data_IF_421714700396
#
_entry.id   IF_421714700396
#
_cell.length_a   1.000
_cell.length_b   1.000
_cell.length_c   1.000
_cell.angle_alpha   90.00
_cell.angle_beta   90.00
_cell.angle_gamma   90.00
#
_symmetry.space_group_name_H-M   'P 1'
#
loop_
_entity.id
_entity.type
_entity.pdbx_description
1 polymer ?
#
# COMPACT_ATOMS: atom_id res chain seq x y z
N UNK A 1 -12.85 9.48 35.90
CA UNK A 1 -13.09 9.18 34.98
C UNK A 1 -12.71 9.61 33.53
N UNK A 2 -12.70 10.92 33.76
CA UNK A 2 -12.27 12.00 32.41
C UNK A 2 -10.90 11.64 32.60
N UNK A 3 -10.46 12.52 34.12
CA UNK A 3 -8.88 12.69 34.71
C UNK A 3 -7.99 11.36 34.35
N UNK A 4 -8.95 10.48 34.89
CA UNK A 4 -8.41 9.01 34.62
C UNK A 4 -8.09 8.66 32.85
N UNK A 5 -8.68 9.02 32.06
CA UNK A 5 -8.88 8.93 30.97
C UNK A 5 -7.23 9.98 30.16
N UNK A 6 -7.30 10.99 30.66
CA UNK A 6 -6.45 12.07 30.46
C UNK A 6 -5.25 11.91 30.62
N UNK A 7 -4.81 11.10 32.13
CA UNK A 7 -3.63 11.06 32.92
C UNK A 7 -3.34 9.42 31.93
N UNK A 8 -4.55 8.81 31.38
CA UNK A 8 -4.16 7.51 30.48
C UNK A 8 -3.34 8.01 29.22
N UNK A 9 -3.85 8.83 28.78
CA UNK A 9 -3.74 9.09 26.85
C UNK A 9 -2.54 10.05 27.07
N UNK A 10 -2.18 10.98 28.33
CA UNK A 10 -0.90 11.46 28.68
C UNK A 10 0.36 10.40 28.98
N UNK A 11 -0.16 9.73 29.87
CA UNK A 11 1.20 8.26 30.13
C UNK A 11 1.44 7.50 28.64
N UNK A 12 0.09 6.79 27.84
CA UNK A 12 0.49 6.59 26.60
C UNK A 12 1.02 7.68 25.61
N UNK A 13 0.99 8.69 25.67
CA UNK A 13 1.73 9.50 24.59
C UNK A 13 3.49 9.99 25.33
N UNK A 14 3.63 10.06 26.50
CA UNK A 14 4.70 10.44 27.07
C UNK A 14 5.57 8.39 27.17
N UNK A 15 4.67 7.40 27.07
CA UNK A 15 5.41 6.47 27.05
C UNK A 15 5.80 6.00 25.77
N UNK A 16 4.90 6.17 24.65
CA UNK A 16 5.25 6.67 23.49
C UNK A 16 6.67 7.66 22.99
N UNK A 17 6.36 8.79 22.94
CA UNK A 17 7.75 9.61 22.87
C UNK A 17 9.23 8.76 23.27
N UNK A 18 9.04 8.40 24.80
CA UNK A 18 10.31 7.98 25.51
C UNK A 18 10.54 6.93 24.85
N UNK A 19 9.73 5.99 24.48
CA UNK A 19 10.24 4.56 23.44
C UNK A 19 10.95 4.83 22.20
N UNK A 20 9.86 6.35 21.61
CA UNK A 20 10.79 6.26 20.57
C UNK A 20 12.14 6.85 20.29
N UNK A 21 12.32 7.73 21.59
CA UNK A 21 13.63 7.92 21.64
C UNK A 21 14.52 6.90 21.88
N UNK A 22 14.22 5.98 22.27
CA UNK A 22 15.02 4.79 22.83
C UNK A 22 15.94 3.78 21.51
N UNK A 23 15.05 3.80 20.43
CA UNK A 23 15.42 3.10 19.31
C UNK A 23 16.25 4.00 18.57
N UNK A 24 16.08 5.15 18.56
CA UNK A 24 16.41 6.06 17.96
C UNK A 24 17.58 6.46 18.44
N UNK A 25 18.03 6.63 20.03
CA UNK A 25 19.34 6.71 20.47
C UNK A 25 19.86 5.48 20.26
N UNK A 26 19.53 4.53 19.76
CA UNK A 26 19.99 3.17 19.90
C UNK A 26 20.58 3.20 18.15
N UNK A 27 19.63 3.76 17.05
CA UNK A 27 20.35 4.04 16.16
C UNK A 27 21.43 4.71 15.74
N UNK A 28 20.59 6.17 16.22
CA UNK A 28 22.36 7.38 16.56
C UNK A 28 23.15 6.94 17.05
N UNK A 29 23.71 5.78 17.52
CA UNK A 29 24.69 4.73 18.15
C UNK A 29 25.69 4.25 17.28
N UNK A 30 24.96 3.95 16.66
CA UNK A 30 25.78 2.84 15.64
C UNK A 30 26.28 4.04 13.94
N UNK A 31 25.20 5.13 13.92
CA UNK A 31 25.28 6.13 12.98
C UNK A 31 26.03 7.31 13.03
N UNK A 32 26.90 7.83 12.36
CA UNK A 32 27.15 9.32 11.72
C UNK A 32 26.30 10.55 11.63
N UNK A 33 26.84 11.67 12.46
CA UNK A 33 25.68 12.62 12.62
C UNK A 33 24.95 12.99 11.25
N UNK A 34 25.02 12.48 10.06
CA UNK A 34 24.03 12.82 9.26
C UNK A 34 22.43 12.27 9.39
N UNK A 35 22.58 10.98 10.23
CA UNK A 35 21.02 10.44 10.28
C UNK A 35 20.72 10.99 11.57
N UNK A 36 21.42 11.84 11.80
CA UNK A 36 20.59 13.13 13.39
C UNK A 36 20.14 13.98 13.24
N UNK A 37 20.54 14.92 12.25
CA UNK A 37 20.04 15.81 12.20
C UNK A 37 18.64 16.16 11.22
N UNK A 38 18.19 15.11 10.32
CA UNK A 38 16.52 15.27 9.57
C UNK A 38 16.39 13.82 9.44
N UNK A 39 15.09 13.76 10.22
CA UNK A 39 15.13 12.06 9.88
C UNK A 39 13.29 12.14 9.21
N UNK A 40 14.37 11.77 7.48
CA UNK A 40 13.29 11.59 6.49
C UNK A 40 11.58 10.80 7.33
N UNK A 41 10.52 11.53 6.45
CA UNK A 41 9.67 10.83 6.78
C UNK A 41 9.63 8.99 7.18
N UNK A 42 10.36 8.63 6.26
CA UNK A 42 10.20 7.11 6.04
C UNK A 42 11.04 6.76 7.35
N UNK A 43 12.44 7.24 7.26
CA UNK A 43 13.17 6.64 9.09
C UNK A 43 12.22 6.78 10.31
N UNK A 44 11.08 7.55 9.92
CA UNK A 44 10.45 7.58 11.17
C UNK A 44 9.10 6.97 11.40
N UNK A 45 8.98 6.59 10.36
CA UNK A 45 7.73 5.18 10.29
C UNK A 45 8.22 4.14 10.23
N UNK A 46 10.18 3.75 10.02
CA UNK A 46 10.46 2.76 9.93
C UNK A 46 10.36 2.25 11.14
N UNK A 47 11.07 3.59 12.03
CA UNK A 47 11.48 2.73 13.73
C UNK A 47 10.35 2.88 14.44
N UNK A 48 9.00 3.33 13.83
CA UNK A 48 8.14 3.13 14.51
C UNK A 48 7.72 1.39 14.73
N UNK A 49 8.24 0.81 13.44
CA UNK A 49 7.60 -0.54 13.52
C UNK A 49 8.73 -1.74 13.79
N UNK A 50 10.10 -1.51 13.24
CA UNK A 50 11.08 -1.76 13.91
C UNK A 50 11.11 -2.25 15.48
N UNK A 51 10.67 -1.17 16.54
CA UNK A 51 10.52 -1.42 17.86
C UNK A 51 9.40 -2.54 18.18
N UNK A 52 8.38 -2.96 17.30
CA UNK A 52 7.18 -4.38 17.73
C UNK A 52 7.62 -5.50 17.03
N UNK A 53 8.71 -5.50 16.05
CA UNK A 53 9.46 -6.55 15.41
C UNK A 53 8.00 -7.15 14.46
N UNK A 54 7.16 -5.93 14.15
CA UNK A 54 6.36 -6.35 13.17
C UNK A 54 7.06 -6.58 11.84
N UNK A 55 6.37 -7.46 10.53
CA UNK A 55 6.74 -7.63 9.51
C UNK A 55 6.45 -6.34 8.37
N UNK A 56 7.21 -5.60 7.86
CA UNK A 56 6.38 -4.73 7.01
C UNK A 56 7.40 -4.58 5.85
N UNK A 57 6.60 -4.32 4.67
CA UNK A 57 6.06 -3.73 3.33
C UNK A 57 6.07 -2.58 2.82
N UNK A 58 7.31 -1.90 2.65
CA UNK A 58 7.66 -0.59 2.25
C UNK A 58 7.50 -0.22 0.63
N UNK A 59 6.71 0.29 0.34
CA UNK A 59 6.80 0.70 -1.26
C UNK A 59 7.61 2.19 -1.53
N UNK A 60 8.78 1.35 -2.25
CA UNK A 60 9.85 2.62 -2.67
C UNK A 60 10.04 2.27 -3.76
N UNK A 61 10.00 4.04 -4.90
CA UNK A 61 9.72 4.32 -6.19
C UNK A 61 10.72 3.41 -7.06
N UNK A 62 10.85 3.53 -8.07
CA UNK A 62 12.01 2.92 -9.17
C UNK A 62 13.88 3.86 -9.04
N UNK A 63 13.32 5.12 -8.86
CA UNK A 63 14.92 5.75 -8.60
C UNK A 63 15.23 5.40 -7.20
N UNK A 64 14.65 5.00 -5.92
CA UNK A 64 15.88 5.28 -4.42
C UNK A 64 16.65 4.49 -4.92
N UNK A 65 17.83 5.46 -4.27
CA UNK A 65 18.83 4.65 -4.44
C UNK A 65 19.47 4.97 -2.83
N UNK A 66 18.79 5.49 -1.67
CA UNK A 66 19.07 5.92 -0.23
C UNK A 66 18.83 4.75 0.31
N UNK A 67 19.95 4.31 0.44
CA UNK A 67 20.18 2.72 1.17
C UNK A 67 20.52 2.52 2.08
N UNK A 68 21.53 4.19 2.77
CA UNK A 68 21.60 4.66 4.38
C UNK A 68 20.18 4.23 4.86
N UNK A 69 18.87 4.35 4.28
CA UNK A 69 17.80 4.39 5.03
C UNK A 69 17.94 2.59 5.86
N UNK A 70 18.38 1.61 5.55
CA UNK A 70 18.30 0.54 5.83
C UNK A 70 19.21 0.37 7.15
N UNK A 71 20.05 1.01 7.60
CA UNK A 71 20.42 1.60 8.66
C UNK A 71 19.38 1.19 10.14
N UNK A 72 18.64 2.05 9.80
CA UNK A 72 17.58 1.80 11.05
C UNK A 72 16.83 0.48 11.06
N UNK A 73 16.37 -0.21 10.22
CA UNK A 73 15.70 -1.25 10.39
C UNK A 73 17.33 -2.54 10.94
N UNK A 74 18.37 -2.03 9.87
CA UNK A 74 19.76 -3.42 10.80
C UNK A 74 20.13 -2.89 12.11
N UNK A 75 20.14 -2.14 12.39
CA UNK A 75 20.82 -1.65 13.75
C UNK A 75 19.87 -1.65 14.78
N UNK A 76 18.63 -1.31 14.70
CA UNK A 76 17.81 -0.91 15.53
C UNK A 76 17.23 -2.23 16.73
N UNK A 77 17.70 -3.18 16.32
CA UNK A 77 17.85 -4.16 17.14
C UNK A 77 18.79 -5.18 17.22
N UNK A 78 20.15 -4.70 17.15
CA UNK A 78 21.23 -5.65 16.89
C UNK A 78 21.60 -5.14 18.57
N UNK A 79 22.21 -6.25 19.56
CA UNK A 79 22.76 -6.37 20.59
C UNK A 79 23.94 -6.15 20.68
N UNK A 80 25.01 -5.32 21.09
CA UNK A 80 26.38 -4.54 21.38
C UNK A 80 26.34 -6.19 22.21
N UNK A 81 27.86 -6.44 21.43
CA UNK A 81 29.08 -7.26 22.65
C UNK A 81 28.26 -9.11 22.02
N UNK A 82 27.30 -9.10 21.15
CA UNK A 82 26.84 -10.26 20.99
C UNK A 82 27.28 -11.35 19.49
N UNK A 83 28.46 -11.60 19.79
CA UNK A 83 29.26 -12.11 18.49
C UNK A 83 27.84 -13.25 17.32
N UNK A 84 28.35 -13.01 15.94
CA UNK A 84 27.65 -13.85 14.85
C UNK A 84 26.79 -13.09 14.22
N UNK A 85 26.01 -13.31 13.22
CA UNK A 85 25.20 -12.49 12.33
C UNK A 85 23.61 -12.34 13.08
N UNK A 86 23.67 -10.92 13.23
CA UNK A 86 22.35 -10.65 13.82
C UNK A 86 21.14 -10.08 12.94
N UNK A 87 21.79 -9.29 11.39
CA UNK A 87 21.04 -8.71 10.60
C UNK A 87 21.36 -9.65 9.29
N UNK A 88 20.33 -9.83 8.23
CA UNK A 88 20.71 -10.01 7.07
C UNK A 88 20.05 -8.91 5.78
N UNK A 89 20.79 -8.66 5.09
CA UNK A 89 19.96 -7.30 3.86
C UNK A 89 20.41 -8.45 2.55
N UNK A 90 19.06 -8.48 1.90
CA UNK A 90 19.22 -9.07 0.65
C UNK A 90 19.18 -8.30 -0.22
N UNK A 91 19.63 -8.35 -1.67
CA UNK A 91 19.23 -7.28 -2.48
C UNK A 91 19.39 -8.29 -4.10
N UNK A 92 19.12 -8.06 -4.76
CA UNK A 92 18.35 -9.19 -6.55
C UNK A 92 20.04 -9.30 -7.10
N UNK A 93 21.18 -8.28 -6.77
CA UNK A 93 22.50 -8.18 -7.58
C UNK A 93 23.19 -7.96 -7.13
N UNK A 94 24.39 -8.01 -7.44
CA UNK A 94 26.37 -7.71 -6.89
C UNK A 94 26.07 -6.06 -7.09
N UNK A 95 25.61 -4.98 -7.75
CA UNK A 95 25.67 -3.58 -7.69
C UNK A 95 24.73 -3.13 -6.62
N UNK A 96 23.36 -4.12 -6.43
CA UNK A 96 22.97 -3.46 -4.95
C UNK A 96 23.49 -3.90 -3.80
N UNK A 97 23.93 -4.78 -3.96
CA UNK A 97 24.74 -5.20 -2.89
C UNK A 97 26.02 -4.50 -2.61
N UNK A 98 26.85 -4.24 -3.41
CA UNK A 98 27.81 -3.06 -3.22
C UNK A 98 27.26 -1.88 -2.87
N UNK A 99 26.35 -1.06 -3.07
CA UNK A 99 25.89 0.40 -3.37
C UNK A 99 25.54 0.61 -1.68
N UNK A 100 24.44 -1.13 -1.43
CA UNK A 100 24.20 -0.60 0.10
C UNK A 100 25.23 -0.97 1.19
N UNK A 101 26.34 -1.54 0.44
CA UNK A 101 27.48 -1.71 1.72
C UNK A 101 28.12 -0.85 1.80
N UNK A 102 28.93 -0.46 0.42
CA UNK A 102 28.85 1.29 0.44
C UNK A 102 28.57 2.37 1.69
N UNK A 103 27.33 2.45 1.32
CA UNK A 103 26.24 3.54 2.13
C UNK A 103 26.50 3.09 3.50
N UNK A 104 26.31 1.72 3.63
CA UNK A 104 26.40 1.54 5.69
C UNK A 104 28.27 2.11 5.56
N UNK A 105 29.11 1.42 5.02
CA UNK A 105 30.66 1.48 5.45
C UNK A 105 30.65 3.08 5.84
N UNK A 106 30.15 3.81 4.58
CA UNK A 106 30.26 5.45 5.14
C UNK A 106 29.17 5.84 5.83
N UNK A 107 28.21 5.82 6.18
CA UNK A 107 27.10 6.14 7.48
C UNK A 107 27.24 5.58 9.27
N UNK A 108 28.11 4.07 8.91
CA UNK A 108 28.11 3.78 10.20
C UNK A 108 29.54 4.69 11.34
N UNK A 109 29.36 5.22 12.13
CA UNK A 109 30.24 5.30 13.02
C UNK A 109 31.45 4.10 13.42
N UNK A 110 32.69 4.19 13.25
CA UNK A 110 33.98 3.52 13.48
C UNK A 110 33.79 2.73 14.92
N UNK A 111 33.18 3.67 15.67
CA UNK A 111 33.04 3.45 17.29
C UNK A 111 32.14 2.64 17.42
N UNK A 112 31.14 2.15 16.92
CA UNK A 112 30.57 1.40 17.21
C UNK A 112 30.60 0.17 16.88
N UNK A 113 31.57 0.00 15.94
CA UNK A 113 32.56 -1.66 16.25
C UNK A 113 31.13 -2.90 15.69
N UNK A 114 30.61 -2.03 15.00
CA UNK A 114 29.95 -3.24 13.69
C UNK A 114 30.49 -3.74 12.64
N UNK A 115 30.78 -5.03 12.56
CA UNK A 115 31.44 -5.71 11.69
C UNK A 115 30.38 -6.10 10.44
N UNK A 116 30.67 -5.72 9.22
CA UNK A 116 29.92 -5.76 8.11
C UNK A 116 30.71 -7.06 6.94
N UNK A 117 30.12 -8.09 6.70
CA UNK A 117 30.48 -8.81 5.22
C UNK A 117 29.42 -8.47 4.14
N UNK A 118 30.14 -8.75 2.98
CA UNK A 118 29.66 -8.21 1.74
C UNK A 118 29.76 -9.67 0.58
N UNK A 119 28.81 -10.76 0.25
CA UNK A 119 28.37 -11.60 0.41
C UNK A 119 28.20 -11.92 -1.75
N UNK A 120 28.82 -11.66 -2.35
CA UNK A 120 28.75 -12.10 -4.00
C UNK A 120 29.15 -12.86 -4.77
N UNK A 121 28.35 -12.99 -5.96
CA UNK A 121 29.05 -14.32 -6.79
C UNK A 121 30.03 -14.03 -6.85
N UNK A 122 30.90 -13.23 -7.46
CA UNK A 122 32.29 -12.23 -7.59
C UNK A 122 33.00 -11.94 -7.12
N UNK A 123 32.95 -11.66 -5.61
CA UNK A 123 33.08 -12.14 -4.92
C UNK A 123 34.74 -12.86 -4.51
N UNK A 124 35.96 -11.90 -3.66
CA UNK A 124 36.71 -13.24 -3.65
C UNK A 124 36.78 -14.29 -2.64
N UNK A 125 36.51 -15.57 -2.95
CA UNK A 125 36.44 -16.53 -2.21
C UNK A 125 36.73 -16.67 -0.77
N UNK A 126 38.45 -16.45 -0.71
CA UNK A 126 39.22 -16.53 0.17
C UNK A 126 38.92 -15.45 1.41
N UNK A 127 38.73 -13.70 0.97
CA UNK A 127 38.27 -13.06 2.04
C UNK A 127 37.17 -12.95 2.48
N UNK A 128 36.23 -13.74 1.30
CA UNK A 128 34.50 -13.49 2.25
C UNK A 128 34.58 -14.91 3.40
N UNK A 129 35.26 -16.25 3.11
CA UNK A 129 35.46 -17.08 4.31
C UNK A 129 36.33 -16.49 5.48
N UNK A 130 37.56 -15.62 5.50
CA UNK A 130 37.88 -15.11 6.43
C UNK A 130 36.97 -14.15 7.27
N UNK A 131 36.09 -13.37 6.41
CA UNK A 131 34.97 -12.33 7.29
C UNK A 131 34.13 -12.79 7.85
N UNK A 132 32.99 -13.96 6.99
CA UNK A 132 32.27 -14.36 7.46
C UNK A 132 33.32 -15.77 8.69
N UNK A 133 34.22 -16.14 8.89
CA UNK A 133 34.36 -17.04 10.07
C UNK A 133 34.34 -15.99 11.03
N UNK A 134 35.26 -14.69 11.33
CA UNK A 134 35.12 -13.53 12.26
C UNK A 134 33.52 -13.33 13.28
N UNK A 135 32.59 -14.37 12.07
CA UNK A 135 31.15 -13.45 12.69
C UNK A 135 30.86 -12.10 12.50
N UNK A 136 30.68 -11.53 11.25
CA UNK A 136 30.01 -10.47 11.10
C UNK A 136 28.86 -10.18 11.47
N UNK A 137 28.43 -8.61 12.41
CA UNK A 137 27.31 -8.84 12.71
C UNK A 137 26.53 -8.50 11.87
N UNK A 138 26.51 -7.99 10.47
CA UNK A 138 25.79 -8.11 9.69
C UNK A 138 26.17 -8.44 8.10
N UNK A 139 25.23 -9.42 7.38
CA UNK A 139 25.66 -9.83 6.18
C UNK A 139 24.84 -8.95 4.90
N UNK A 140 25.55 -8.44 4.56
CA UNK A 140 24.41 -7.87 2.84
C UNK A 140 25.51 -8.65 1.70
N UNK A 141 24.12 -9.10 1.08
CA UNK A 141 24.31 -10.10 0.33
C UNK A 141 23.43 -10.63 -1.23
N UNK A 142 23.56 -11.32 -1.50
CA UNK A 142 22.71 -12.10 -2.83
C UNK A 142 22.13 -13.21 -2.27
N UNK A 143 20.89 -14.07 -2.21
CA UNK A 143 20.38 -15.16 -1.93
C UNK A 143 21.08 -15.80 -1.81
N UNK A 144 21.11 -16.19 -3.41
CA UNK A 144 22.06 -17.63 -3.94
C UNK A 144 23.85 -17.44 -2.91
N UNK A 145 24.36 -16.75 -2.94
CA UNK A 145 25.36 -16.51 -2.47
C UNK A 145 25.15 -16.89 -0.79
N UNK A 146 24.26 -16.17 -0.27
CA UNK A 146 24.45 -16.86 1.07
C UNK A 146 24.16 -18.02 2.02
N UNK A 147 23.32 -19.10 0.08
CA UNK A 147 22.94 -20.30 0.56
C UNK A 147 24.22 -21.13 0.47
N UNK A 148 25.10 -20.88 -0.20
CA UNK A 148 26.69 -21.23 -0.37
C UNK A 148 27.60 -21.63 0.89
N UNK A 149 27.39 -20.54 0.98
CA UNK A 149 28.23 -20.49 2.13
C UNK A 149 27.58 -21.49 3.78
N UNK A 150 26.09 -21.16 3.34
CA UNK A 150 25.26 -22.01 4.41
C UNK A 150 25.38 -23.55 4.67
N UNK A 151 25.60 -23.91 3.40
CA UNK A 151 25.58 -25.27 2.63
C UNK A 151 27.07 -25.91 2.78
N UNK A 152 28.17 -25.06 3.21
CA UNK A 152 29.26 -25.14 3.72
C UNK A 152 29.71 -25.29 5.40
N UNK A 153 28.70 -24.57 6.05
CA UNK A 153 29.06 -24.65 7.58
C UNK A 153 29.54 -23.22 7.75
N UNK A 154 29.97 -22.38 6.77
CA UNK A 154 30.39 -20.98 7.34
C UNK A 154 29.76 -20.08 8.19
N UNK A 155 28.23 -20.34 7.57
CA UNK A 155 27.38 -19.19 8.22
C UNK A 155 26.02 -19.83 9.55
N UNK A 156 26.45 -19.36 10.53
CA UNK A 156 25.08 -19.85 11.16
C UNK A 156 24.00 -18.81 11.68
N UNK A 157 23.05 -18.69 11.42
CA UNK A 157 21.18 -18.10 11.42
C UNK A 157 21.04 -18.02 12.59
N UNK A 158 20.83 -18.83 13.51
CA UNK A 158 20.27 -18.76 14.75
C UNK A 158 19.97 -17.83 15.57
N UNK A 159 20.88 -16.51 15.64
CA UNK A 159 21.13 -15.49 15.97
C UNK A 159 20.46 -14.23 15.23
N UNK A 160 20.12 -14.27 14.11
CA UNK A 160 19.43 -13.02 12.94
C UNK A 160 18.30 -12.90 13.71
N UNK A 161 17.75 -11.66 14.12
CA UNK A 161 17.43 -10.95 14.59
C UNK A 161 16.29 -9.85 13.10
N UNK A 162 16.40 -9.78 12.50
CA UNK A 162 16.12 -8.75 10.95
C UNK A 162 16.67 -9.48 10.02
N UNK A 163 15.38 -9.16 9.21
CA UNK A 163 15.93 -9.84 7.64
C UNK A 163 15.21 -8.24 6.72
N UNK A 164 15.98 -7.92 5.82
CA UNK A 164 15.97 -6.82 4.97
C UNK A 164 16.43 -7.24 3.95
N UNK A 165 15.00 -7.33 3.00
CA UNK A 165 14.88 -8.01 1.55
C UNK A 165 14.58 -6.57 0.70
N UNK A 166 15.76 -5.93 -0.46
CA UNK A 166 15.33 -5.19 -0.96
C UNK A 166 15.17 -5.44 -2.29
N UNK A 167 13.85 -5.13 -2.89
CA UNK A 167 13.20 -5.74 -4.35
C UNK A 167 14.55 -5.13 -5.28
N UNK A 168 14.61 -5.71 -6.17
CA UNK A 168 15.63 -5.64 -7.47
C UNK A 168 15.26 -4.06 -8.60
N UNK A 169 15.96 -4.13 -9.38
CA UNK A 169 15.17 -2.54 -10.26
C UNK A 169 14.65 -3.80 -11.53
N UNK A 170 14.43 -4.64 -11.70
CA UNK A 170 13.67 -6.05 -12.56
C UNK A 170 12.39 -6.61 -11.38
N UNK A 171 11.48 -7.49 -12.21
CA UNK A 171 10.79 -8.25 -11.53
C UNK A 171 11.15 -8.97 -10.29
N UNK A 172 11.25 -9.78 -9.07
CA UNK A 172 11.19 -10.49 -8.34
C UNK A 172 11.27 -11.88 -9.44
N UNK A 173 12.57 -12.56 -9.38
CA UNK A 173 12.05 -13.42 -9.86
C UNK A 173 11.78 -14.63 -8.33
N UNK A 174 11.12 -15.83 -9.29
CA UNK A 174 10.82 -17.17 -8.55
C UNK A 174 12.24 -17.95 -8.13
N UNK A 175 13.10 -17.83 -8.91
CA UNK A 175 14.70 -18.03 -8.05
C UNK A 175 14.75 -17.22 -6.73
N UNK A 176 14.78 -16.13 -6.65
CA UNK A 176 14.67 -15.40 -5.68
C UNK A 176 14.14 -15.20 -5.04
N UNK A 177 12.90 -15.47 -5.08
CA UNK A 177 11.53 -15.92 -4.01
C UNK A 177 12.39 -17.31 -2.90
N UNK A 178 12.30 -18.20 -3.94
CA UNK A 178 12.78 -19.96 -3.34
C UNK A 178 13.97 -19.47 -2.38
N UNK A 179 15.06 -19.05 -2.70
CA UNK A 179 16.17 -19.32 -2.14
C UNK A 179 15.83 -18.47 -1.13
N UNK A 180 15.30 -17.06 -0.75
CA UNK A 180 14.75 -17.14 0.49
C UNK A 180 13.95 -17.35 1.47
N UNK A 181 13.04 -18.29 0.85
CA UNK A 181 12.57 -19.68 1.37
C UNK A 181 13.12 -20.47 2.31
N UNK A 182 14.57 -21.02 1.67
CA UNK A 182 14.85 -21.77 1.70
C UNK A 182 16.07 -21.24 3.57
N UNK A 183 16.48 -19.78 3.22
CA UNK A 183 17.12 -19.57 4.22
C UNK A 183 16.30 -18.74 5.23
N UNK A 184 15.03 -18.29 4.75
CA UNK A 184 14.35 -18.15 6.17
C UNK A 184 13.40 -19.01 7.05
N UNK A 185 13.81 -20.95 6.45
CA UNK A 185 13.68 -22.03 7.14
C UNK A 185 14.90 -22.31 7.91
N UNK A 186 15.62 -21.98 7.65
CA UNK A 186 16.86 -22.03 8.93
C UNK A 186 17.04 -21.27 9.99
N UNK A 187 15.92 -19.95 10.04
CA UNK A 187 16.17 -18.81 11.31
C UNK A 187 15.10 -19.11 12.31
N UNK A 188 14.95 -18.76 13.47
CA UNK A 188 14.27 -18.93 14.01
C UNK A 188 13.17 -17.20 14.13
N UNK A 189 12.37 -16.97 13.53
CA UNK A 189 11.25 -15.89 13.63
C UNK A 189 12.14 -14.48 13.56
N UNK A 190 12.85 -14.12 12.34
CA UNK A 190 13.49 -12.72 12.14
C UNK A 190 12.73 -11.63 12.11
N UNK A 191 12.40 -10.31 12.73
CA UNK A 191 11.56 -9.55 11.86
C UNK A 191 12.08 -9.39 10.29
N UNK A 192 10.75 -9.47 9.45
CA UNK A 192 11.42 -8.94 8.18
C UNK A 192 10.59 -7.61 7.36
N UNK A 193 11.85 -7.06 6.91
CA UNK A 193 11.12 -5.70 6.25
C UNK A 193 11.83 -5.77 4.67
N UNK A 194 10.26 -5.86 3.97
CA UNK A 194 10.99 -5.78 2.30
C UNK A 194 11.08 -3.94 2.05
N UNK A 195 11.47 -3.53 1.32
CA UNK A 195 11.56 -2.55 0.31
C UNK A 195 11.27 -3.00 -1.21
N UNK A 196 10.02 -2.86 -1.22
CA UNK A 196 9.39 -3.51 -2.59
C UNK A 196 9.02 -2.21 -3.99
N UNK A 197 9.43 -2.89 -4.93
CA UNK A 197 9.31 -1.08 -6.16
C UNK A 197 7.77 -1.13 -6.20
N UNK A 198 6.78 -2.01 -6.10
CA UNK A 198 5.33 -2.62 -6.12
C UNK A 198 4.97 -3.32 -4.84
N UNK A 199 4.20 -2.75 -4.24
CA UNK A 199 3.43 -3.80 -3.48
C UNK A 199 2.97 -5.12 -3.89
N UNK A 200 1.85 -4.97 -4.74
CA UNK A 200 1.59 -5.57 -5.50
C UNK A 200 1.56 -7.29 -6.27
N UNK A 201 3.22 -6.92 -6.59
CA UNK A 201 3.74 -7.61 -7.39
C UNK A 201 5.11 -7.88 -6.73
N UNK A 202 5.75 -7.87 -5.66
CA UNK A 202 7.01 -8.03 -4.94
C UNK A 202 6.60 -8.89 -3.70
N UNK A 203 6.17 -8.11 -2.71
CA UNK A 203 5.32 -8.44 -1.65
C UNK A 203 4.40 -10.03 -1.89
N UNK A 204 3.93 -9.83 -2.68
CA UNK A 204 2.89 -11.60 -3.13
C UNK A 204 3.65 -12.14 -3.27
N UNK A 205 4.75 -12.31 -3.94
CA UNK A 205 5.69 -13.67 -4.56
C UNK A 205 6.42 -13.87 -2.79
N UNK A 206 6.26 -13.13 -2.13
CA UNK A 206 6.84 -12.95 -0.63
C UNK A 206 6.41 -13.62 0.43
N UNK A 207 4.71 -13.00 0.44
CA UNK A 207 3.82 -12.91 1.66
C UNK A 207 3.98 -14.10 2.79
N UNK A 208 4.64 -15.19 1.81
CA UNK A 208 4.72 -16.65 2.97
C UNK A 208 5.74 -16.21 3.53
N UNK A 209 6.90 -15.56 3.42
CA UNK A 209 8.10 -15.33 4.23
C UNK A 209 7.30 -14.21 5.78
N UNK A 210 6.52 -13.57 5.37
CA UNK A 210 6.05 -12.44 5.85
C UNK A 210 4.84 -12.75 6.74
N UNK A 211 4.93 -11.95 8.16
CA UNK A 211 3.34 -12.51 9.18
C UNK A 211 2.50 -11.64 9.41
N UNK A 212 1.60 -11.33 8.47
CA UNK A 212 0.75 -10.03 8.82
C UNK A 212 1.75 -8.71 8.25
N UNK A 213 2.54 -8.39 7.68
CA UNK A 213 3.08 -7.34 7.40
C UNK A 213 2.44 -6.31 7.50
N UNK A 214 2.81 -4.85 8.10
CA UNK A 214 2.02 -3.65 7.93
C UNK A 214 2.47 -3.13 6.36
N UNK A 215 1.43 -3.12 5.36
CA UNK A 215 1.96 -2.81 3.95
C UNK A 215 2.42 -0.88 4.02
N UNK A 216 2.82 -0.30 3.68
CA UNK A 216 3.40 1.33 3.60
C UNK A 216 3.41 1.12 2.13
N UNK A 217 2.67 2.28 1.54
CA UNK A 217 2.56 3.14 -0.03
C UNK A 217 3.72 4.15 0.26
N UNK A 218 4.02 4.11 -1.54
CA UNK A 218 4.91 5.41 -1.14
C UNK A 218 4.17 6.78 -0.63
N UNK A 219 3.13 6.81 -1.29
CA UNK A 219 2.23 8.35 -0.86
C UNK A 219 1.86 8.27 0.52
N UNK A 220 1.94 6.99 1.01
CA UNK A 220 1.92 7.18 2.89
C UNK A 220 3.01 7.87 3.22
N UNK A 221 4.32 7.47 3.02
CA UNK A 221 5.46 7.98 3.71
C UNK A 221 5.71 9.20 2.90
N UNK A 222 5.43 9.33 1.84
CA UNK A 222 6.55 10.41 1.35
C UNK A 222 5.31 11.74 1.27
N UNK A 223 4.52 11.65 2.29
CA UNK A 223 3.09 13.06 2.36
C UNK A 223 3.56 12.94 3.39
N UNK A 224 3.90 12.41 4.37
CA UNK A 224 3.41 12.02 6.10
C UNK A 224 4.88 12.94 6.59
N UNK A 225 5.49 13.89 6.09
CA UNK A 225 6.56 14.60 7.01
C UNK A 225 6.22 14.96 8.46
N UNK A 226 5.67 14.31 9.56
CA UNK A 226 5.06 14.24 10.69
C UNK A 226 3.57 14.56 10.49
N UNK A 227 2.64 14.22 11.80
CA UNK A 227 1.58 14.70 11.70
C UNK A 227 1.17 15.99 11.90
N UNK A 228 1.75 16.85 10.90
CA UNK A 228 1.41 18.28 10.86
C UNK A 228 0.20 18.29 10.41
N UNK A 229 -1.08 18.08 10.59
CA UNK A 229 -2.34 19.02 9.65
C UNK A 229 -1.91 19.71 8.43
N UNK A 230 -1.83 18.84 7.66
CA UNK A 230 -1.56 19.63 6.45
C UNK A 230 -2.85 20.47 6.25
N UNK A 231 -2.39 21.98 6.39
CA UNK A 231 -3.18 23.08 5.69
C UNK A 231 -2.52 22.53 4.11
N UNK A 232 -3.21 22.65 2.92
CA UNK A 232 -3.55 23.16 1.76
C UNK A 232 -2.62 22.13 0.83
N UNK A 233 -3.78 21.61 0.02
CA UNK A 233 -3.56 21.78 -1.52
C UNK A 233 -5.71 21.53 -2.07
N UNK A 234 -5.97 22.95 -1.85
CA UNK A 234 -7.10 23.40 -2.66
C UNK A 234 -6.57 23.36 -4.44
N UNK A 235 -7.16 22.71 -5.49
CA UNK A 235 -7.44 23.44 -6.83
C UNK A 235 -8.69 22.56 -7.27
N UNK A 236 -9.86 22.50 -7.32
CA UNK A 236 -10.52 22.09 -8.13
C UNK A 236 -11.42 20.95 -7.91
N UNK A 237 -11.78 20.92 -6.82
CA UNK A 237 -13.09 20.28 -6.31
C UNK A 237 -14.01 21.04 -4.98
N UNK A 238 -15.19 21.74 -5.34
CA UNK A 238 -15.43 22.26 -4.16
C UNK A 238 -14.84 22.44 -2.60
N UNK A 239 -14.65 23.05 -2.11
CA UNK A 239 -14.26 23.65 -0.90
C UNK A 239 -15.24 23.78 -0.15
N UNK A 240 -15.37 22.79 0.89
CA UNK A 240 -16.34 22.56 1.78
C UNK A 240 -15.57 23.63 2.65
N UNK A 241 -16.75 24.53 2.99
CA UNK A 241 -15.75 25.50 4.17
C UNK A 241 -15.76 24.94 5.54
N UNK A 242 -14.47 24.79 6.13
CA UNK A 242 -13.48 24.70 7.00
C UNK A 242 -14.42 25.22 8.12
N UNK A 243 -15.27 24.07 8.85
CA UNK A 243 -15.77 24.54 10.58
C UNK A 243 -15.05 23.98 11.39
N UNK A 244 -14.91 25.22 12.31
CA UNK A 244 -14.58 24.49 13.00
C UNK A 244 -14.22 23.66 14.34
N UNK A 245 -13.84 22.26 15.02
CA UNK A 245 -13.95 21.29 15.50
C UNK A 245 -14.30 21.49 17.01
N UNK A 246 -15.57 21.79 17.26
CA UNK A 246 -16.33 22.00 18.54
C UNK A 246 -16.54 20.38 19.48
N UNK A 247 -16.04 20.65 20.16
CA UNK A 247 -16.12 19.26 21.03
C UNK A 247 -17.30 19.00 22.00
N UNK A 248 -17.37 19.94 22.16
CA UNK A 248 -19.02 20.19 22.85
C UNK A 248 -20.30 19.85 22.21
N UNK A 249 -20.22 20.47 21.00
CA UNK A 249 -21.65 20.63 19.84
C UNK A 249 -21.21 18.99 18.88
N UNK A 250 -20.03 18.33 19.59
CA UNK A 250 -19.94 16.52 18.94
C UNK A 250 -20.61 15.85 19.99
N UNK A 251 -20.18 16.36 21.52
CA UNK A 251 -20.71 15.45 22.60
C UNK A 251 -22.09 15.34 22.40
N UNK A 252 -22.67 16.60 22.47
CA UNK A 252 -24.25 16.53 22.26
C UNK A 252 -25.29 16.09 21.28
N UNK A 253 -24.40 15.97 19.82
CA UNK A 253 -24.95 15.12 18.85
C UNK A 253 -24.53 14.02 18.90
N UNK A 254 -23.25 13.51 19.48
CA UNK A 254 -23.51 12.02 19.73
C UNK A 254 -24.36 11.18 20.66
N UNK A 255 -24.59 12.15 21.68
CA UNK A 255 -25.63 11.74 23.20
C UNK A 255 -26.89 11.71 22.12
N UNK A 256 -27.34 12.74 21.34
CA UNK A 256 -28.77 12.73 21.05
C UNK A 256 -29.02 11.47 19.66
N UNK A 257 -27.88 11.28 18.79
CA UNK A 257 -27.89 9.61 17.77
C UNK A 257 -27.89 9.22 18.46
N UNK A 258 -27.40 8.48 19.69
CA UNK A 258 -27.47 7.42 21.01
C UNK A 258 -29.22 7.85 21.39
N UNK A 259 -29.40 8.93 21.66
CA UNK A 259 -31.02 8.47 22.46
C UNK A 259 -31.92 8.35 21.66
N UNK A 260 -31.57 8.91 20.24
CA UNK A 260 -32.32 8.54 18.98
C UNK A 260 -32.07 6.84 18.27
N UNK A 261 -31.13 6.29 18.15
CA UNK A 261 -31.21 5.09 18.43
C UNK A 261 -31.60 4.23 19.34
N UNK A 262 -31.98 4.92 20.42
CA UNK A 262 -32.80 3.74 21.56
C UNK A 262 -34.55 4.14 21.84
N UNK A 263 -34.98 5.32 21.02
CA UNK A 263 -36.39 6.16 21.12
C UNK A 263 -36.89 5.79 19.77
N UNK A 264 -36.11 5.82 18.64
CA UNK A 264 -36.75 6.05 17.53
C UNK A 264 -36.43 5.34 16.31
N UNK A 265 -37.47 4.60 15.33
CA UNK A 265 -37.43 4.10 14.15
C UNK A 265 -36.63 2.36 14.60
N UNK A 266 -37.52 1.92 13.23
CA UNK A 266 -37.69 0.21 13.09
C UNK A 266 -36.51 -0.32 12.70
N UNK A 267 -36.37 -1.47 14.18
CA UNK A 267 -34.92 -2.36 14.09
C UNK A 267 -34.72 -3.12 12.77
N UNK A 268 -35.03 -2.84 11.54
CA UNK A 268 -35.19 -3.70 10.37
C UNK A 268 -34.01 -2.86 9.77
N UNK A 269 -33.97 -1.49 9.45
CA UNK A 269 -33.43 -0.67 8.27
C UNK A 269 -32.54 -0.17 9.09
N UNK A 270 -32.43 0.04 10.38
CA UNK A 270 -30.40 0.52 11.26
C UNK A 270 -29.86 -0.94 10.97
N UNK A 271 -30.71 -1.78 10.72
CA UNK A 271 -29.46 -3.38 10.81
C UNK A 271 -29.54 -3.80 9.61
N UNK A 272 -30.02 -3.12 8.81
CA UNK A 272 -29.62 -3.35 7.09
C UNK A 272 -28.14 -2.78 7.08
N UNK A 273 -28.74 -1.19 7.35
CA UNK A 273 -27.53 -0.35 6.95
C UNK A 273 -26.04 -0.64 8.01
N UNK A 274 -26.39 -1.29 9.02
CA UNK A 274 -25.34 -1.88 10.27
C UNK A 274 -24.89 -3.35 9.18
N UNK A 275 -25.30 -3.97 8.62
CA UNK A 275 -24.16 -5.42 7.57
C UNK A 275 -24.30 -4.61 6.49
N UNK A 276 -24.52 -3.47 5.84
CA UNK A 276 -24.50 -2.79 5.17
C UNK A 276 -22.58 -2.05 5.00
N UNK A 277 -22.56 -1.80 5.65
CA UNK A 277 -21.20 -0.67 6.54
C UNK A 277 -20.26 -2.01 6.89
N UNK A 278 -20.85 -3.08 7.54
CA UNK A 278 -19.83 -4.25 7.96
C UNK A 278 -19.20 -5.09 6.64
N UNK A 279 -20.11 -5.09 5.49
CA UNK A 279 -19.90 -6.01 4.47
C UNK A 279 -19.09 -5.20 3.86
N UNK A 280 -19.12 -3.41 3.42
CA UNK A 280 -18.21 -2.92 2.80
C UNK A 280 -16.97 -1.97 3.40
N UNK A 281 -16.80 -2.16 4.78
CA UNK A 281 -16.28 -0.97 5.51
C UNK A 281 -14.87 -2.83 6.50
N UNK A 282 -13.84 -2.68 5.94
CA UNK A 282 -12.94 -3.72 7.09
C UNK A 282 -13.35 -3.18 8.43
N UNK A 283 -13.10 -4.26 9.15
CA UNK A 283 -13.27 -4.00 10.75
C UNK A 283 -12.48 -2.60 11.39
N UNK A 284 -11.33 -2.38 11.31
CA UNK A 284 -10.55 -1.34 11.61
C UNK A 284 -10.54 0.22 10.69
N UNK A 285 -11.80 0.15 9.58
CA UNK A 285 -11.76 1.34 8.96
C UNK A 285 -13.56 2.03 9.71
N UNK A 286 -14.25 0.82 10.37
CA UNK A 286 -15.66 1.51 10.62
C UNK A 286 -15.18 2.79 11.39
N UNK A 287 -14.86 2.79 12.08
CA UNK A 287 -14.51 4.04 13.54
C UNK A 287 -14.22 5.06 12.67
N UNK A 288 -13.20 4.94 11.31
CA UNK A 288 -13.05 5.90 10.44
C UNK A 288 -14.00 6.45 9.53
N UNK A 289 -14.89 5.93 9.01
CA UNK A 289 -15.95 5.99 8.22
C UNK A 289 -17.18 6.56 9.58
N UNK A 290 -17.24 6.21 10.86
CA UNK A 290 -17.79 7.07 11.84
C UNK A 290 -18.00 8.44 11.95
N UNK A 291 -16.42 8.78 12.21
CA UNK A 291 -15.71 9.94 12.72
C UNK A 291 -16.00 10.53 11.23
N UNK A 292 -15.76 10.15 10.23
CA UNK A 292 -16.68 10.93 8.42
C UNK A 292 -17.74 11.12 8.36
N UNK A 293 -18.90 10.56 8.71
CA UNK A 293 -19.96 10.61 8.53
C UNK A 293 -20.92 11.73 9.62
N UNK A 294 -19.48 11.51 11.16
CA UNK A 294 -20.53 12.72 11.80
C UNK A 294 -19.54 13.86 11.68
N UNK A 295 -18.69 13.94 11.00
CA UNK A 295 -17.96 15.24 10.54
C UNK A 295 -19.15 15.56 9.45
N UNK A 296 -19.50 14.77 8.52
CA UNK A 296 -20.77 15.22 7.27
C UNK A 296 -22.41 15.72 7.91
N UNK A 297 -22.71 14.95 9.17
CA UNK A 297 -24.00 15.30 9.97
C UNK A 297 -23.56 16.90 10.56
N UNK A 298 -22.16 17.71 10.58
CA UNK A 298 -23.13 19.05 11.28
C UNK A 298 -22.67 20.28 10.62
N UNK A 299 -23.04 20.02 9.50
CA UNK A 299 -23.01 21.08 8.05
C UNK A 299 -24.46 21.32 8.10
N UNK A 300 -24.87 23.10 8.08
CA UNK A 300 -25.78 23.43 7.80
C UNK A 300 -26.92 23.58 7.07
N UNK A 301 -25.91 22.83 5.96
CA UNK A 301 -27.29 21.86 4.86
C UNK A 301 -27.85 20.89 5.19
N UNK A 302 -28.88 20.90 5.84
CA UNK A 302 -29.59 20.18 6.75
C UNK A 302 -30.43 19.20 5.50
N UNK A 303 -30.32 17.89 5.95
CA UNK A 303 -31.58 17.01 5.87
C UNK A 303 -32.79 17.99 6.21
N UNK A 304 -33.39 18.68 4.94
CA UNK A 304 -34.36 19.77 5.35
C UNK A 304 -35.65 17.86 4.22
N UNK A 305 -36.00 17.81 5.17
CA UNK A 305 -37.38 16.73 4.69
C UNK A 305 -38.29 17.59 3.27
N UNK A 306 -38.47 16.82 2.10
CA UNK A 306 -39.52 17.69 0.82
C UNK A 306 -40.61 17.64 1.40
N UNK A 307 -41.16 18.32 2.53
CA UNK A 307 -42.49 18.97 2.68
C UNK A 307 -43.33 19.59 1.40
N UNK A 308 -44.38 18.98 1.00
CA UNK A 308 -45.12 19.39 0.25
C UNK A 308 -45.77 21.35 0.26
N UNK A 309 -45.63 22.06 -1.19
CA UNK A 309 -46.84 23.01 -1.38
C UNK A 309 -46.78 24.06 -0.87
N UNK A 310 -47.15 25.27 -1.52
CA UNK A 310 -48.42 24.92 -2.43
C UNK A 310 -47.63 26.36 -3.67
N UNK A 311 -48.37 26.05 -5.05
CA UNK A 311 -48.68 26.78 -6.06
C UNK A 311 -48.75 28.12 -6.36
N UNK A 312 -47.92 28.98 -7.41
CA UNK A 312 -48.33 30.71 -7.14
C UNK A 312 -47.37 30.68 -8.90
N UNK A 313 -47.76 31.12 -9.77
CA UNK A 313 -47.28 31.47 -11.36
C UNK A 313 -46.78 32.90 -11.58
N UNK A 314 -45.53 32.82 -12.33
CA UNK A 314 -45.54 32.75 -14.08
C UNK A 314 -44.31 32.95 -14.40
N UNK A 315 -43.67 32.33 -15.53
CA UNK A 315 -44.15 32.11 -16.63
C UNK A 315 -43.05 32.18 -17.53
N UNK A 316 -43.34 31.04 -18.93
CA UNK A 316 -42.29 31.32 -19.90
C UNK A 316 -40.83 31.49 -19.77
N UNK A 317 -40.27 30.41 -20.46
CA UNK A 317 -40.15 30.05 -21.78
C UNK A 317 -39.07 28.57 -22.27
N UNK A 318 -39.39 27.87 -23.11
CA UNK A 318 -38.67 26.26 -23.43
C UNK A 318 -37.71 26.60 -23.80
N UNK A 319 -36.61 25.64 -24.20
CA UNK A 319 -35.87 24.86 -25.43
C UNK A 319 -34.47 25.36 -24.44
N UNK A 320 -33.53 23.99 -24.20
CA UNK A 320 -32.24 23.95 -24.29
C UNK A 320 -31.60 24.04 -25.59
N UNK A 321 -30.29 24.38 -25.75
CA UNK A 321 -29.55 23.70 -26.32
C UNK A 321 -28.21 23.29 -25.42
N UNK A 322 -27.60 22.54 -26.19
CA UNK A 322 -26.01 22.44 -25.85
C UNK A 322 -24.81 23.15 -26.15
N UNK A 323 -23.66 23.11 -25.19
CA UNK A 323 -22.65 23.30 -26.01
C UNK A 323 -21.78 22.68 -26.49
N UNK A 324 -21.78 23.06 -28.00
CA UNK A 324 -20.04 23.12 -29.15
C UNK A 324 -18.23 23.11 -28.25
N UNK A 325 -18.49 22.07 -29.52
CA UNK A 325 -16.52 21.15 -29.63
C UNK A 325 -15.70 22.74 -29.57
N UNK A 326 -14.56 23.02 -28.79
CA UNK A 326 -13.22 23.34 -29.32
C UNK A 326 -11.67 22.03 -29.44
N UNK A 327 -11.39 22.28 -30.58
CA UNK A 327 -9.95 20.87 -31.18
C UNK A 327 -8.92 21.65 -30.49
N UNK A 328 -7.74 20.54 -29.95
CA UNK A 328 -6.65 19.77 -30.92
C UNK A 328 -5.91 19.42 -30.00
N UNK A 329 -5.07 17.95 -30.24
CA UNK A 329 -4.50 17.68 -31.57
C UNK A 329 -4.19 15.86 -31.55
N UNK A 330 -4.02 15.30 -32.70
CA UNK A 330 -4.05 14.31 -33.36
C UNK A 330 -2.79 13.32 -32.85
N UNK A 331 -2.31 12.06 -32.54
CA UNK A 331 -1.05 11.40 -33.14
C UNK A 331 -1.91 10.30 -33.63
N UNK A 332 -1.94 10.23 -35.27
CA UNK A 332 -2.32 8.77 -35.74
C UNK A 332 -1.74 7.08 -35.87
N UNK A 333 -2.48 6.33 -35.34
CA UNK A 333 -2.15 4.96 -35.46
C UNK A 333 -3.52 3.99 -36.05
N UNK A 334 -3.40 3.76 -37.36
CA UNK A 334 -4.77 2.75 -37.69
C UNK A 334 -5.01 1.83 -37.03
N UNK A 335 -6.20 1.29 -36.78
CA UNK A 335 -7.20 0.23 -36.50
C UNK A 335 -8.74 0.42 -36.79
N UNK A 336 -9.20 -0.67 -37.33
CA UNK A 336 -10.89 -0.51 -36.99
C UNK A 336 -11.50 -1.17 -35.75
N UNK A 337 -10.96 -0.52 -34.83
CA UNK A 337 -12.07 -0.86 -33.71
C UNK A 337 -12.20 -0.01 -32.55
N UNK A 338 -13.33 -0.05 -32.02
CA UNK A 338 -13.64 0.58 -30.48
C UNK A 338 -13.72 -0.36 -29.78
N UNK A 339 -13.86 0.49 -28.78
CA UNK A 339 -14.04 -0.20 -27.16
C UNK A 339 -15.19 0.17 -26.73
N UNK A 340 -15.66 -1.32 -25.77
CA UNK A 340 -16.93 -1.67 -25.60
C UNK A 340 -16.44 -1.90 -24.02
N UNK A 341 -17.87 -0.93 -23.30
CA UNK A 341 -17.84 -1.45 -21.89
C UNK A 341 -18.30 -2.33 -21.70
N UNK A 342 -17.84 -2.88 -20.66
CA UNK A 342 -18.79 -4.10 -20.02
C UNK A 342 -18.63 -4.18 -18.36
N UNK A 343 -20.10 -4.14 -17.77
CA UNK A 343 -20.46 -3.80 -16.39
C UNK A 343 -19.92 -5.18 -15.64
N UNK A 344 -18.95 -5.78 -15.83
CA UNK A 344 -17.81 -6.68 -15.09
C UNK A 344 -16.17 -6.38 -14.70
N UNK A 345 -15.71 -6.94 -13.84
CA UNK A 345 -14.29 -6.75 -13.84
C UNK A 345 -13.91 -7.89 -12.67
N UNK A 346 -12.60 -7.65 -12.09
CA UNK A 346 -11.68 -8.27 -11.38
C UNK A 346 -12.36 -8.95 -9.87
N UNK A 347 -13.02 -7.95 -9.84
CA UNK A 347 -13.87 -8.14 -8.07
C UNK A 347 -14.77 -9.58 -8.13
N UNK A 348 -15.05 -10.06 -9.02
CA UNK A 348 -16.12 -11.15 -9.53
C UNK A 348 -15.08 -12.32 -9.87
N UNK A 349 -13.76 -12.18 -10.00
CA UNK A 349 -12.63 -12.81 -10.61
C UNK A 349 -12.61 -13.66 -11.91
N UNK A 350 -13.04 -12.31 -12.60
CA UNK A 350 -13.17 -12.17 -14.09
C UNK A 350 -11.91 -11.65 -14.41
N UNK A 351 -11.22 -12.97 -15.50
CA UNK A 351 -10.00 -12.12 -15.91
C UNK A 351 -9.90 -12.00 -17.66
N UNK A 352 -9.21 -11.62 -18.11
CA UNK A 352 -9.11 -11.61 -19.93
C UNK A 352 -9.27 -12.76 -20.59
N UNK A 353 -8.88 -13.67 -20.15
CA UNK A 353 -9.65 -14.86 -20.92
C UNK A 353 -10.80 -15.17 -20.56
N UNK A 354 -11.89 -14.91 -19.90
CA UNK A 354 -13.09 -15.02 -19.16
C UNK A 354 -13.90 -14.31 -20.34
N UNK A 355 -13.53 -12.76 -20.46
CA UNK A 355 -13.87 -11.80 -21.33
C UNK A 355 -13.84 -12.38 -23.39
N UNK A 356 -12.51 -13.00 -23.29
CA UNK A 356 -13.01 -13.40 -24.43
C UNK A 356 -13.38 -14.57 -25.07
N UNK A 357 -13.66 -15.47 -24.14
CA UNK A 357 -13.91 -16.86 -24.22
C UNK A 357 -16.15 -16.54 -24.31
N UNK A 358 -16.24 -15.45 -23.85
CA UNK A 358 -17.67 -14.59 -23.18
C UNK A 358 -17.68 -14.28 -24.91
N UNK A 359 -16.66 -13.66 -25.62
CA UNK A 359 -17.02 -12.15 -26.56
C UNK A 359 -17.08 -13.49 -27.86
N UNK A 360 -16.36 -14.27 -27.87
CA UNK A 360 -16.43 -15.80 -28.64
C UNK A 360 -17.31 -16.64 -28.80
N UNK A 361 -17.98 -17.11 -27.83
CA UNK A 361 -18.96 -18.09 -27.22
C UNK A 361 -20.14 -17.21 -28.03
N UNK A 362 -20.33 -16.31 -27.22
CA UNK A 362 -21.42 -15.28 -27.29
C UNK A 362 -21.84 -13.99 -27.84
N UNK A 363 -20.64 -13.66 -28.88
CA UNK A 363 -21.04 -12.43 -29.52
C UNK A 363 -20.25 -12.61 -31.38
N UNK A 364 -20.28 -14.05 -31.14
CA UNK A 364 -19.86 -14.44 -32.68
C UNK A 364 -18.44 -14.13 -33.12
N UNK A 365 -17.84 -13.67 -31.90
CA UNK A 365 -16.49 -12.98 -32.54
C UNK A 365 -15.40 -14.33 -32.67
N UNK A 366 -14.43 -13.55 -33.74
CA UNK A 366 -13.15 -15.05 -34.05
C UNK A 366 -12.19 -14.47 -33.56
N UNK A 367 -10.95 -15.25 -32.98
CA UNK A 367 -9.91 -14.62 -32.30
C UNK A 367 -8.90 -13.61 -32.65
N UNK A 368 -9.08 -12.74 -33.76
CA UNK A 368 -8.54 -12.16 -34.63
C UNK A 368 -9.61 -10.83 -34.80
N UNK A 369 -10.46 -11.00 -34.03
CA UNK A 369 -11.29 -9.90 -34.10
C UNK A 369 -10.94 -8.74 -32.66
N UNK A 370 -10.74 -9.30 -31.38
CA UNK A 370 -10.47 -8.25 -30.08
C UNK A 370 -9.22 -8.06 -30.31
N UNK A 371 -9.05 -6.71 -29.65
CA UNK A 371 -7.63 -6.08 -29.59
C UNK A 371 -7.90 -6.01 -27.86
N UNK A 372 -7.16 -5.11 -27.54
CA UNK A 372 -6.57 -4.54 -26.30
C UNK A 372 -7.69 -4.97 -25.35
N UNK A 373 -7.95 -5.72 -23.93
CA UNK A 373 -8.85 -6.34 -23.06
C UNK A 373 -8.32 -5.62 -21.67
N UNK A 374 -8.94 -4.66 -21.37
CA UNK A 374 -8.57 -4.31 -19.90
C UNK A 374 -9.37 -4.05 -18.79
N UNK A 375 -9.03 -5.53 -17.93
CA UNK A 375 -10.20 -5.57 -16.94
C UNK A 375 -9.69 -5.09 -15.43
N UNK A 376 -10.60 -4.10 -14.98
CA UNK A 376 -10.88 -3.13 -13.88
C UNK A 376 -11.57 -3.78 -12.71
N UNK A 377 -11.75 -3.22 -11.64
CA UNK A 377 -12.80 -3.87 -10.58
C UNK A 377 -13.85 -3.79 -10.41
N UNK A 378 -14.22 -3.25 -11.06
CA UNK A 378 -16.08 -3.18 -11.37
C UNK A 378 -16.33 -3.58 -12.82
N UNK A 379 -15.66 -2.70 -13.37
CA UNK A 379 -16.10 -2.89 -15.28
C UNK A 379 -14.46 -3.23 -15.95
N UNK A 380 -15.09 -4.02 -17.43
CA UNK A 380 -13.78 -3.78 -18.16
C UNK A 380 -14.13 -3.30 -19.52
N UNK A 381 -13.11 -3.08 -20.37
CA UNK A 381 -12.88 -2.52 -21.24
C UNK A 381 -12.63 -3.71 -22.38
N UNK A 382 -13.15 -3.91 -23.43
CA UNK A 382 -13.06 -4.86 -24.43
C UNK A 382 -12.76 -4.30 -25.96
N UNK A 383 -11.74 -3.55 -26.68
CA UNK A 383 -11.95 -3.55 -28.26
C UNK A 383 -12.42 -4.64 -28.79
N UNK A 384 -12.79 -4.23 -29.83
CA UNK A 384 -13.75 -5.02 -31.06
C UNK A 384 -13.94 -4.43 -32.25
N UNK A 385 -13.86 -4.89 -33.52
CA UNK A 385 -13.68 -4.39 -34.37
C UNK A 385 -15.53 -3.37 -34.80
N UNK A 386 -15.12 -2.75 -35.32
CA UNK A 386 -16.60 -1.20 -35.53
C UNK A 386 -17.70 -2.33 -36.03
N UNK A 387 -17.50 -3.12 -37.02
CA UNK A 387 -18.81 -3.59 -37.97
C UNK A 387 -18.99 -4.66 -37.08
N UNK A 388 -18.79 -5.25 -35.79
CA UNK A 388 -18.86 -6.28 -35.07
C UNK A 388 -19.53 -5.92 -33.82
N UNK A 389 -19.26 -4.87 -33.51
CA UNK A 389 -19.26 -4.34 -32.03
C UNK A 389 -21.02 -3.70 -31.47
N UNK A 390 -21.75 -3.51 -32.45
CA UNK A 390 -22.91 -3.33 -32.11
C UNK A 390 -23.67 -5.08 -32.10
N UNK A 391 -23.37 -5.19 -33.07
CA UNK A 391 -23.68 -7.18 -32.80
C UNK A 391 -23.42 -7.62 -31.42
N UNK A 392 -22.47 -7.40 -30.89
CA UNK A 392 -21.63 -8.14 -30.13
C UNK A 392 -22.57 -7.14 -28.71
N UNK A 393 -22.94 -6.10 -28.50
CA UNK A 393 -23.36 -5.29 -27.42
C UNK A 393 -24.74 -5.51 -27.52
N UNK A 394 -25.43 -5.73 -28.54
CA UNK A 394 -26.92 -6.01 -28.48
C UNK A 394 -27.33 -7.51 -27.95
N UNK A 395 -26.18 -8.73 -28.45
CA UNK A 395 -26.45 -9.85 -27.85
C UNK A 395 -25.56 -10.08 -26.51
N UNK A 396 -24.50 -9.79 -26.17
CA UNK A 396 -24.62 -10.05 -24.60
C UNK A 396 -25.48 -8.87 -23.39
N UNK A 397 -25.92 -7.58 -23.86
CA UNK A 397 -26.61 -6.82 -23.35
C UNK A 397 -27.74 -7.75 -22.23
N UNK A 398 -27.98 -8.02 -21.20
CA UNK A 398 -28.86 -8.28 -20.69
C UNK A 398 -28.59 -10.18 -19.81
N UNK A 399 -27.13 -10.66 -20.78
CA UNK A 399 -26.64 -12.02 -20.43
C UNK A 399 -26.32 -12.00 -19.21
N UNK A 400 -26.57 -13.56 -18.27
CA UNK A 400 -25.88 -13.50 -16.98
C UNK A 400 -24.74 -14.12 -17.04
N UNK A 401 -23.82 -13.61 -16.77
CA UNK A 401 -22.29 -14.04 -16.47
C UNK A 401 -21.61 -14.00 -14.62
N UNK A 402 -21.79 -15.39 -13.88
CA UNK A 402 -21.93 -15.36 -12.84
C UNK A 402 -22.19 -14.95 -11.50
N UNK A 403 -24.29 -15.06 -12.22
CA UNK A 403 -24.76 -14.02 -10.94
C UNK A 403 -25.31 -12.96 -11.46
N UNK A 404 -25.04 -12.26 -12.78
CA UNK A 404 -25.25 -10.82 -12.88
C UNK A 404 -25.82 -10.86 -14.02
N UNK A 405 -26.84 -9.80 -14.31
CA UNK A 405 -27.16 -9.39 -15.93
C UNK A 405 -25.60 -8.64 -16.66
N UNK A 406 -25.06 -8.43 -17.74
CA UNK A 406 -23.92 -8.03 -17.91
C UNK A 406 -25.18 -6.53 -18.65
N UNK A 407 -24.12 -5.36 -18.08
CA UNK A 407 -24.73 -4.62 -19.45
C UNK A 407 -23.26 -4.23 -19.95
N UNK A 408 -23.74 -3.70 -21.18
CA UNK A 408 -22.41 -4.11 -22.17
C UNK A 408 -23.05 -2.62 -23.32
N UNK A 409 -22.04 -1.91 -22.87
CA UNK A 409 -22.66 -0.20 -23.97
C UNK A 409 -21.06 0.07 -25.03
N UNK A 410 -20.77 1.25 -25.86
CA UNK A 410 -19.90 1.76 -25.88
C UNK A 410 -19.42 2.85 -25.12
N UNK A 411 -17.65 2.42 -25.25
CA UNK A 411 -17.36 3.34 -23.97
C UNK A 411 -17.17 4.71 -24.29
N UNK A 412 -17.91 5.59 -23.94
CA UNK A 412 -17.32 7.26 -24.55
C UNK A 412 -15.94 7.48 -24.26
N UNK A 413 -15.62 7.59 -25.20
CA UNK A 413 -14.04 8.33 -25.39
C UNK A 413 -14.11 9.57 -24.82
N UNK A 414 -13.29 9.86 -24.04
CA UNK A 414 -13.33 11.07 -22.95
C UNK A 414 -12.23 11.69 -23.08
#
# INVERSE_FOLDING_TARGET
MLQDIQGFLENRFYTVARRYTQVLQRVQRFTKERYSREHSTLQRVLLRHVRHSRDVAVEIGEDWKDFAMLLVPVVGRMRMHQPGVQSLVFAGDTAQVRSITGQFRENLDHSAGVTLAELTPDGDSRSEEQTVAKGPDVIVCTPARLIDHIRRGNVRLNSVSTCVVVAPASELSESFAADLHFIFAKMTRPQSIVFARNLTTDVDSLSDLLRRPQMISRDDWANHGSPRFSKNQTKGRDTMPDQPFDEDVLKSTIKAIIRKVHEDEDPIELTAYKKFLRRNTSIFNRAYVGAYLLKYAQQPSGIRGRSERPTGRRGAKTRSPEPTVAVQKEVQSDSNTVSVFVSIGCSRRVHSRDLVTLFTTTGGLTNDDHGQIKVLDNYSFVEVATDKAQAAIDELNGKELRGRALTVNFARRK
#
